data_IF_066322384553
#
_entry.id   IF_066322384553
#
_cell.length_a   1.000
_cell.length_b   1.000
_cell.length_c   1.000
_cell.angle_alpha   90.00
_cell.angle_beta   90.00
_cell.angle_gamma   90.00
#
_symmetry.space_group_name_H-M   'P 1'
#
loop_
_entity.id
_entity.type
_entity.pdbx_description
1 polymer ?
#
# COMPACT_ATOMS: atom_id res chain seq x y z
N UNK A 1 17.31 -3.20 5.70
CA UNK A 1 15.70 -3.40 5.66
C UNK A 1 15.31 -1.79 5.69
N UNK A 2 13.63 -1.29 4.83
CA UNK A 2 13.45 -0.22 4.46
C UNK A 2 12.77 -0.09 6.21
N UNK A 3 11.98 1.49 6.29
CA UNK A 3 11.11 1.80 6.97
C UNK A 3 10.23 0.77 7.47
N UNK A 4 9.52 0.64 8.92
CA UNK A 4 8.25 -0.13 9.14
C UNK A 4 7.40 0.32 9.18
N UNK A 5 6.12 0.34 8.80
CA UNK A 5 4.96 0.42 9.66
C UNK A 5 4.17 -0.36 9.95
N UNK A 6 3.07 0.11 10.84
CA UNK A 6 1.83 -0.65 11.22
C UNK A 6 0.65 0.13 10.65
N UNK A 7 -0.62 -0.32 10.04
CA UNK A 7 -1.80 0.05 9.50
C UNK A 7 -2.41 0.08 10.21
N UNK A 8 -3.28 1.78 10.79
CA UNK A 8 -4.40 1.99 11.32
C UNK A 8 -5.54 1.53 11.20
N UNK A 9 -5.37 0.31 11.86
CA UNK A 9 -6.61 -0.92 11.78
C UNK A 9 -6.91 -1.11 12.76
N UNK A 10 -7.00 -0.60 14.21
CA UNK A 10 -7.02 -0.18 15.72
C UNK A 10 -7.43 0.61 16.12
N UNK A 11 -8.15 0.74 17.01
CA UNK A 11 -8.59 1.86 18.16
C UNK A 11 -7.31 2.39 18.29
N UNK A 12 -6.66 4.05 18.67
CA UNK A 12 -6.09 4.76 18.54
C UNK A 12 -5.25 4.32 20.08
N UNK A 13 -5.71 4.15 20.99
CA UNK A 13 -4.97 3.48 22.28
C UNK A 13 -4.05 2.30 21.96
N UNK A 14 -4.88 1.11 21.17
CA UNK A 14 -4.07 -0.06 20.47
C UNK A 14 -2.81 0.09 19.71
N UNK A 15 -2.83 1.31 18.43
CA UNK A 15 -1.68 1.50 17.94
C UNK A 15 -0.56 2.80 18.47
N UNK A 16 -1.20 3.29 19.73
CA UNK A 16 -0.17 3.78 20.62
C UNK A 16 0.25 3.07 21.77
N UNK A 17 0.16 1.84 22.03
CA UNK A 17 0.68 0.88 22.51
C UNK A 17 1.78 0.15 21.59
N UNK A 18 2.02 -0.30 20.54
CA UNK A 18 2.75 -0.51 19.49
C UNK A 18 3.50 0.23 19.94
N UNK A 19 3.11 1.45 18.91
CA UNK A 19 4.19 3.03 18.34
C UNK A 19 5.15 3.36 19.55
N UNK A 20 4.79 3.16 21.04
CA UNK A 20 5.35 3.32 22.08
C UNK A 20 6.35 2.64 22.47
N UNK A 21 6.35 0.84 21.76
CA UNK A 21 6.91 0.03 22.45
C UNK A 21 7.99 0.06 21.12
N UNK A 22 7.88 0.07 19.65
CA UNK A 22 8.94 -0.41 18.91
C UNK A 22 9.04 0.97 18.02
N UNK A 23 9.97 1.66 17.39
CA UNK A 23 10.60 2.80 16.75
C UNK A 23 10.07 2.97 15.27
N UNK A 24 8.73 2.62 14.82
CA UNK A 24 8.27 2.38 13.35
C UNK A 24 7.14 3.34 13.38
N UNK A 25 6.81 3.44 11.84
CA UNK A 25 5.82 4.48 11.03
C UNK A 25 4.59 3.84 11.54
N UNK A 26 3.52 4.99 11.03
CA UNK A 26 2.21 4.64 10.73
C UNK A 26 1.50 5.17 9.65
N UNK A 27 0.73 3.79 8.95
CA UNK A 27 0.65 3.86 7.70
C UNK A 27 -1.40 4.22 8.29
N UNK A 28 -1.63 5.74 7.97
CA UNK A 28 -3.38 6.36 7.61
C UNK A 28 -4.06 5.64 6.89
N UNK A 29 -5.13 4.97 7.35
CA UNK A 29 -5.90 4.19 6.39
C UNK A 29 -7.36 5.21 6.50
N UNK A 30 -7.80 6.26 7.56
CA UNK A 30 -8.35 6.67 7.34
C UNK A 30 -9.25 7.57 6.05
N UNK A 31 -8.39 8.45 5.38
CA UNK A 31 -8.58 9.03 4.03
C UNK A 31 -8.91 7.60 3.36
N UNK A 32 -8.70 6.17 3.03
CA UNK A 32 -8.93 5.15 2.11
C UNK A 32 -10.56 5.30 1.81
N UNK A 33 -11.58 5.99 2.23
CA UNK A 33 -12.47 6.46 1.77
C UNK A 33 -13.21 7.58 1.20
N UNK A 34 -13.92 7.76 0.56
CA UNK A 34 -14.39 9.09 -0.53
C UNK A 34 -15.40 9.82 0.81
N UNK A 35 -15.80 9.72 1.40
CA UNK A 35 -16.53 10.31 2.54
C UNK A 35 -15.51 10.94 3.60
N UNK A 36 -14.71 10.56 4.20
CA UNK A 36 -13.67 11.27 4.89
C UNK A 36 -13.02 12.07 3.89
N UNK A 37 -12.63 11.94 2.39
CA UNK A 37 -12.25 13.12 1.88
C UNK A 37 -12.92 14.00 1.41
N UNK A 38 -14.04 13.72 1.66
CA UNK A 38 -15.55 15.00 1.28
C UNK A 38 -15.44 16.20 2.69
N UNK A 39 -15.13 15.82 3.92
CA UNK A 39 -14.62 16.39 4.52
C UNK A 39 -13.65 17.71 4.49
N UNK A 40 -13.03 17.37 3.37
CA UNK A 40 -11.71 18.75 2.87
C UNK A 40 -10.84 18.72 3.81
N UNK A 41 -10.74 20.11 4.48
CA UNK A 41 -9.56 20.67 5.52
C UNK A 41 -10.20 20.42 6.98
N UNK A 42 -11.83 19.87 7.49
CA UNK A 42 -11.85 19.58 8.42
C UNK A 42 -12.05 18.13 8.45
N UNK A 43 -11.80 17.36 8.15
CA UNK A 43 -11.45 16.19 8.36
C UNK A 43 -9.92 15.72 8.44
N UNK A 44 -8.99 16.42 7.75
CA UNK A 44 -7.63 16.46 8.42
C UNK A 44 -7.37 17.50 9.98
N UNK A 45 -8.24 18.28 9.80
CA UNK A 45 -8.42 18.93 11.53
C UNK A 45 -8.97 18.02 12.63
N UNK A 46 -9.85 17.17 12.18
CA UNK A 46 -10.45 16.13 13.03
C UNK A 46 -9.13 14.96 13.42
N UNK A 47 -8.82 14.68 12.17
CA UNK A 47 -7.60 13.71 12.16
C UNK A 47 -6.52 13.85 13.24
N UNK A 48 -6.49 15.34 13.22
CA UNK A 48 -5.09 15.71 14.15
C UNK A 48 -5.78 15.85 15.56
N UNK A 49 -6.81 16.35 15.61
CA UNK A 49 -7.62 16.69 16.89
C UNK A 49 -7.56 15.18 17.55
N UNK A 50 -8.00 14.13 17.11
CA UNK A 50 -7.77 12.64 17.72
C UNK A 50 -6.20 12.03 18.02
N UNK A 51 -5.50 12.36 16.51
CA UNK A 51 -4.36 11.36 16.70
C UNK A 51 -3.04 11.93 16.85
N UNK A 52 -2.98 13.65 17.29
CA UNK A 52 -2.08 14.49 16.88
C UNK A 52 -1.00 13.70 17.58
N UNK A 53 -0.77 13.13 18.45
CA UNK A 53 0.37 12.86 19.49
C UNK A 53 0.61 11.29 18.90
N UNK A 54 0.07 10.40 18.79
CA UNK A 54 -0.41 9.38 17.68
C UNK A 54 1.13 9.45 16.16
N UNK A 55 0.82 10.54 15.37
CA UNK A 55 1.71 11.10 14.48
C UNK A 55 2.53 11.61 14.50
N UNK A 56 2.81 12.63 15.94
CA UNK A 56 3.78 13.35 15.87
C UNK A 56 5.29 12.81 16.14
N UNK A 57 6.10 13.30 15.03
CA UNK A 57 7.81 12.67 14.81
C UNK A 57 7.82 11.91 14.56
N UNK A 58 6.62 11.17 13.81
CA UNK A 58 7.15 9.80 12.99
C UNK A 58 7.12 9.77 11.47
N UNK A 59 7.43 8.70 11.03
CA UNK A 59 7.46 8.40 9.29
C UNK A 59 5.70 7.96 9.36
N UNK A 60 5.01 8.71 8.40
CA UNK A 60 3.83 8.27 7.73
C UNK A 60 3.70 8.09 6.84
N UNK A 61 3.01 6.95 6.09
CA UNK A 61 2.42 6.51 5.05
C UNK A 61 0.76 6.90 4.81
N UNK A 62 0.66 6.96 3.97
CA UNK A 62 -1.00 6.91 3.61
C UNK A 62 -1.54 5.86 2.77
N UNK A 63 -2.54 5.40 3.49
CA UNK A 63 -3.25 4.74 2.56
C UNK A 63 -4.32 5.03 1.57
N UNK A 64 -4.39 5.16 0.36
CA UNK A 64 -5.34 6.51 -0.35
C UNK A 64 -6.32 5.26 -0.68
N UNK A 65 -7.36 6.37 -1.33
CA UNK A 65 -8.89 5.61 -1.27
C UNK A 65 -8.77 4.54 -2.54
N UNK A 66 -9.90 3.96 -1.99
CA UNK A 66 -9.95 2.68 -2.92
C UNK A 66 -11.16 2.02 -3.30
N UNK A 67 -12.19 2.34 -2.81
CA UNK A 67 -13.56 1.51 -2.86
C UNK A 67 -14.36 2.85 -4.46
N UNK A 68 -14.60 1.71 -5.16
CA UNK A 68 -15.29 2.44 -5.98
C UNK A 68 -14.69 3.35 -7.24
N UNK A 69 -13.07 3.09 -7.32
CA UNK A 69 -12.37 4.11 -8.08
C UNK A 69 -11.60 3.27 -8.93
N UNK A 70 -11.34 3.78 -9.86
CA UNK A 70 -10.79 2.94 -11.33
C UNK A 70 -9.77 3.52 -12.13
N UNK A 71 -8.55 3.15 -12.28
CA UNK A 71 -7.19 3.98 -12.87
C UNK A 71 -7.95 4.20 -14.39
N UNK A 72 -8.12 2.68 -14.54
CA UNK A 72 -8.38 1.99 -16.44
C UNK A 72 -9.95 2.26 -16.71
N UNK A 73 -11.04 2.76 -16.17
CA UNK A 73 -11.96 3.71 -16.37
C UNK A 73 -12.66 3.47 -17.97
N UNK A 74 -13.67 3.18 -18.30
CA UNK A 74 -14.33 3.46 -19.81
C UNK A 74 -14.97 4.59 -19.79
N UNK A 75 -15.23 4.87 -18.45
CA UNK A 75 -16.53 6.34 -18.24
C UNK A 75 -15.56 7.21 -17.68
N UNK A 76 -15.51 8.12 -18.28
CA UNK A 76 -14.98 9.48 -18.08
C UNK A 76 -15.24 10.28 -16.73
N UNK A 77 -16.81 10.10 -15.91
CA UNK A 77 -17.10 10.44 -14.88
C UNK A 77 -16.15 9.89 -13.68
N UNK A 78 -16.42 8.77 -14.00
CA UNK A 78 -15.51 7.43 -13.00
C UNK A 78 -13.91 7.68 -13.07
N UNK A 79 -13.43 8.00 -14.00
CA UNK A 79 -11.96 8.44 -14.42
C UNK A 79 -11.81 10.01 -13.70
N UNK A 80 -12.39 10.79 -13.91
CA UNK A 80 -12.74 12.47 -12.95
C UNK A 80 -12.75 12.11 -11.72
N UNK A 81 -13.89 11.26 -11.21
CA UNK A 81 -13.79 11.15 -9.66
C UNK A 81 -12.66 10.51 -9.09
N UNK A 82 -12.40 9.39 -9.38
CA UNK A 82 -10.85 8.71 -9.06
C UNK A 82 -9.89 9.88 -8.85
N UNK A 83 -9.50 10.69 -10.53
CA UNK A 83 -8.31 11.75 -10.29
C UNK A 83 -8.72 13.01 -8.94
N UNK A 84 -10.23 13.15 -9.26
CA UNK A 84 -10.31 13.90 -7.86
C UNK A 84 -9.70 13.74 -6.44
N UNK A 85 -10.38 12.12 -6.09
CA UNK A 85 -9.70 11.20 -4.78
C UNK A 85 -8.55 11.36 -4.75
N UNK A 86 -7.81 10.98 -5.57
CA UNK A 86 -6.43 10.67 -5.57
C UNK A 86 -5.66 11.88 -5.21
N UNK A 87 -5.75 13.56 -5.99
CA UNK A 87 -5.51 14.64 -5.87
C UNK A 87 -5.79 14.81 -4.51
N UNK A 88 -7.04 14.80 -3.42
CA UNK A 88 -7.56 14.90 -2.66
C UNK A 88 -6.47 14.25 -1.21
N UNK A 89 -6.44 12.49 -1.39
CA UNK A 89 -5.30 11.89 -0.28
C UNK A 89 -3.85 12.58 -0.99
N UNK A 90 -3.57 12.82 -2.28
CA UNK A 90 -2.20 13.58 -2.36
C UNK A 90 -2.13 14.59 -1.20
N UNK A 91 -2.94 15.40 -1.21
CA UNK A 91 -3.17 16.89 -0.82
C UNK A 91 -2.97 16.63 0.89
N UNK A 92 -3.70 15.76 1.48
CA UNK A 92 -3.44 14.96 2.94
C UNK A 92 -2.00 14.29 3.01
N UNK A 93 -1.66 13.68 2.64
CA UNK A 93 -0.57 12.94 2.70
C UNK A 93 0.29 13.90 2.54
N UNK A 94 0.84 15.20 1.96
CA UNK A 94 1.13 16.74 1.86
C UNK A 94 1.09 17.34 3.61
N UNK A 95 -0.01 17.29 3.64
CA UNK A 95 -0.22 17.91 4.88
C UNK A 95 -0.29 17.40 6.34
N UNK A 96 -0.32 15.96 6.13
CA UNK A 96 -0.09 15.28 7.67
C UNK A 96 1.70 15.23 7.58
N UNK A 97 2.41 15.46 6.36
CA UNK A 97 4.25 15.01 6.50
C UNK A 97 4.00 13.70 6.35
N UNK A 98 3.18 12.96 5.09
CA UNK A 98 3.60 11.82 4.92
C UNK A 98 4.38 11.55 3.82
N UNK A 99 5.35 10.81 3.64
CA UNK A 99 6.69 10.75 2.99
C UNK A 99 6.27 9.51 1.68
N UNK A 100 5.21 9.10 1.70
CA UNK A 100 4.63 8.16 0.85
C UNK A 100 3.08 8.02 1.01
N UNK A 101 2.44 7.03 0.17
CA UNK A 101 1.16 7.08 -0.41
C UNK A 101 0.72 5.85 -1.07
N UNK A 102 -0.30 5.05 -0.83
CA UNK A 102 -0.39 3.44 -1.94
C UNK A 102 -1.95 3.89 -2.34
N UNK A 103 -1.67 3.24 -3.59
CA UNK A 103 -3.21 3.14 -4.09
C UNK A 103 -3.32 1.56 -4.86
N UNK A 104 -4.71 1.19 -5.21
CA UNK A 104 -4.55 0.03 -5.58
C UNK A 104 -4.78 0.14 -7.35
N UNK A 105 -3.96 -0.90 -7.98
CA UNK A 105 -4.04 -0.83 -9.00
C UNK A 105 -5.17 -1.16 -9.95
N UNK A 106 -6.40 -1.46 -9.09
CA UNK A 106 -7.76 -1.45 -9.94
C UNK A 106 -7.59 -2.44 -11.23
N UNK A 107 -7.24 -3.35 -11.63
CA UNK A 107 -6.96 -4.25 -12.19
C UNK A 107 -7.55 -5.54 -12.06
N UNK A 108 -8.62 -5.86 -13.08
CA UNK A 108 -9.65 -6.70 -13.26
C UNK A 108 -9.44 -8.18 -14.28
N UNK A 109 -8.22 -8.70 -14.27
CA UNK A 109 -8.34 -9.86 -15.52
C UNK A 109 -8.97 -10.48 -16.00
N UNK A 110 -10.72 -10.87 -15.02
CA UNK A 110 -11.62 -10.99 -16.27
C UNK A 110 -12.54 -10.17 -16.92
N UNK A 111 -12.49 -8.56 -16.63
CA UNK A 111 -12.76 -7.50 -17.62
C UNK A 111 -12.06 -6.77 -17.92
N UNK A 112 -10.69 -6.51 -17.99
CA UNK A 112 -9.49 -5.58 -18.41
C UNK A 112 -8.93 -6.77 -19.72
N UNK A 113 -8.94 -6.35 -21.22
CA UNK A 113 -7.90 -6.79 -21.66
C UNK A 113 -6.40 -5.86 -21.13
N UNK A 114 -5.55 -6.46 -20.87
CA UNK A 114 -4.10 -5.74 -20.08
C UNK A 114 -4.10 -4.64 -21.06
N UNK A 115 -3.26 -5.14 -22.52
CA UNK A 115 -3.24 -3.65 -22.85
C UNK A 115 -4.21 -2.66 -23.16
N UNK A 116 -5.51 -2.49 -23.07
CA UNK A 116 -6.62 -1.40 -22.49
C UNK A 116 -6.56 -1.07 -21.00
N UNK A 117 -6.06 -1.81 -20.31
CA UNK A 117 -6.00 -1.52 -18.62
C UNK A 117 -4.82 -0.50 -18.76
N UNK A 118 -3.61 -1.13 -19.07
CA UNK A 118 -2.46 -0.25 -19.12
C UNK A 118 -2.10 0.54 -20.07
N UNK A 119 -3.16 1.16 -20.94
CA UNK A 119 -2.85 2.14 -21.71
C UNK A 119 -3.49 3.11 -21.01
N UNK A 120 -5.04 2.91 -20.39
CA UNK A 120 -6.30 3.80 -20.15
C UNK A 120 -5.37 4.78 -18.68
N UNK A 121 -4.78 3.00 -17.83
CA UNK A 121 -4.08 3.75 -16.63
C UNK A 121 -2.86 4.36 -16.84
N UNK A 122 -2.29 3.99 -17.82
CA UNK A 122 -1.32 5.10 -17.98
C UNK A 122 -1.25 6.46 -18.43
N UNK A 123 -2.04 6.72 -19.19
CA UNK A 123 -3.16 8.38 -19.52
C UNK A 123 -3.38 9.27 -18.16
N UNK A 124 -4.03 7.64 -17.08
CA UNK A 124 -4.84 8.51 -15.65
C UNK A 124 -3.38 8.68 -15.03
N UNK A 125 -2.08 8.37 -14.97
CA UNK A 125 -1.35 8.16 -14.02
C UNK A 125 -0.33 9.16 -14.58
N UNK A 126 -0.05 9.25 -15.91
CA UNK A 126 0.25 10.58 -16.36
C UNK A 126 0.03 11.81 -16.56
N UNK A 127 -1.43 12.39 -16.16
CA UNK A 127 -2.54 13.21 -15.83
C UNK A 127 -1.91 13.54 -14.18
N UNK A 128 -2.19 12.80 -13.29
CA UNK A 128 -2.24 12.64 -12.21
C UNK A 128 -0.65 13.09 -11.82
N UNK A 129 0.52 13.12 -12.59
CA UNK A 129 1.80 12.98 -12.02
C UNK A 129 2.23 14.34 -12.43
N UNK A 130 1.73 15.28 -13.51
CA UNK A 130 1.67 16.24 -13.72
C UNK A 130 2.70 17.62 -12.66
N UNK A 131 1.62 17.58 -11.77
CA UNK A 131 1.86 18.50 -10.26
C UNK A 131 2.67 18.08 -8.97
N UNK A 132 2.82 16.86 -9.16
CA UNK A 132 3.64 15.97 -8.16
C UNK A 132 5.00 16.07 -8.03
N UNK A 133 5.76 16.24 -7.16
CA UNK A 133 6.76 16.69 -6.26
C UNK A 133 7.48 15.20 -5.94
N UNK A 134 8.72 15.06 -5.73
CA UNK A 134 9.81 13.99 -5.20
C UNK A 134 9.49 13.36 -4.06
N UNK A 135 8.54 14.45 -3.11
CA UNK A 135 8.65 14.46 -1.58
C UNK A 135 7.85 13.39 -1.18
N UNK A 136 7.06 12.92 -1.83
CA UNK A 136 5.76 11.45 -1.46
C UNK A 136 6.36 10.68 -2.67
N UNK A 137 6.78 9.12 -2.18
CA UNK A 137 6.53 8.32 -2.85
C UNK A 137 4.82 7.59 -3.31
N UNK A 138 5.19 7.40 -4.66
CA UNK A 138 3.51 6.81 -4.61
C UNK A 138 3.85 5.31 -5.13
N UNK A 139 3.03 4.67 -4.38
CA UNK A 139 3.22 3.12 -4.59
C UNK A 139 1.83 2.58 -5.42
N UNK A 140 1.51 1.53 -6.55
CA UNK A 140 0.70 0.80 -6.69
C UNK A 140 0.69 -0.44 -6.53
N UNK A 141 -0.16 -0.53 -5.79
CA UNK A 141 -0.32 -1.77 -5.08
C UNK A 141 -1.58 -2.84 -6.11
N UNK A 142 -0.67 -4.27 -5.93
CA UNK A 142 -1.86 -5.42 -6.32
C UNK A 142 -2.78 -5.70 -5.29
N UNK A 143 -4.04 -5.78 -6.18
CA UNK A 143 -5.06 -6.56 -5.74
C UNK A 143 -5.43 -8.18 -5.93
N UNK A 144 -6.71 -7.85 -7.17
CA UNK A 144 -7.32 -9.30 -8.01
C UNK A 144 -5.98 -9.83 -8.91
N UNK A 145 -5.03 -9.13 -9.12
CA UNK A 145 -4.25 -9.42 -10.26
C UNK A 145 -3.66 -10.74 -10.05
N UNK A 146 -3.96 -11.47 -11.32
CA UNK A 146 -3.87 -12.73 -11.65
C UNK A 146 -2.61 -13.17 -12.29
N UNK A 147 -2.13 -11.83 -13.06
CA UNK A 147 -0.64 -12.03 -13.24
C UNK A 147 0.04 -10.80 -13.08
N UNK A 148 1.34 -10.30 -12.08
CA UNK A 148 2.02 -9.24 -11.77
C UNK A 148 2.17 -8.42 -12.59
N UNK A 149 2.68 -9.32 -14.40
CA UNK A 149 3.19 -8.93 -15.02
C UNK A 149 2.49 -7.40 -15.94
N UNK A 150 1.70 -7.21 -15.61
CA UNK A 150 0.21 -6.56 -16.12
C UNK A 150 1.08 -5.01 -15.08
N UNK A 151 1.18 -4.96 -14.20
CA UNK A 151 1.36 -4.07 -12.98
C UNK A 151 3.12 -3.50 -13.36
N UNK A 152 3.77 -4.49 -13.67
CA UNK A 152 5.23 -4.52 -13.98
C UNK A 152 5.11 -3.81 -14.93
N UNK A 153 4.36 -3.87 -16.27
CA UNK A 153 4.42 -3.07 -17.43
C UNK A 153 4.06 -2.12 -17.36
N UNK A 154 2.63 -1.54 -16.55
CA UNK A 154 2.46 -0.23 -16.18
C UNK A 154 3.50 0.39 -15.69
N UNK A 155 4.27 0.06 -14.84
CA UNK A 155 4.90 0.87 -13.44
C UNK A 155 6.50 1.09 -14.58
N UNK A 156 6.94 0.35 -15.29
CA UNK A 156 7.66 0.66 -16.36
C UNK A 156 7.74 1.36 -17.74
N UNK A 157 6.22 1.99 -17.88
CA UNK A 157 5.49 2.66 -19.05
C UNK A 157 5.39 3.89 -18.42
N UNK A 158 4.97 4.35 -17.14
CA UNK A 158 5.02 4.97 -16.26
C UNK A 158 6.10 5.77 -16.43
N UNK A 159 7.11 5.02 -15.91
CA UNK A 159 8.84 5.75 -16.01
C UNK A 159 8.93 7.08 -14.88
N UNK A 160 8.83 6.98 -13.49
CA UNK A 160 8.95 7.76 -12.83
C UNK A 160 9.49 7.21 -11.62
N UNK A 161 10.40 8.37 -11.20
CA UNK A 161 11.04 8.34 -9.95
C UNK A 161 10.69 7.92 -8.70
N UNK A 162 9.47 8.51 -8.28
CA UNK A 162 8.09 8.65 -7.63
C UNK A 162 7.08 7.39 -7.13
N UNK A 163 6.68 6.99 -8.28
CA UNK A 163 6.07 5.50 -8.74
C UNK A 163 6.62 4.43 -8.33
N UNK A 164 6.66 3.45 -7.90
CA UNK A 164 6.99 1.87 -7.50
C UNK A 164 5.57 1.20 -7.19
N UNK A 165 5.79 -0.38 -7.31
CA UNK A 165 4.96 -1.18 -6.49
C UNK A 165 4.53 -1.74 -5.30
N UNK A 166 3.76 -1.27 -4.66
CA UNK A 166 3.27 -2.14 -3.31
C UNK A 166 3.16 -3.49 -3.76
N UNK A 167 3.92 -4.40 -3.11
CA UNK A 167 3.52 -5.75 -3.63
C UNK A 167 2.61 -6.17 -1.75
N UNK A 168 1.61 -6.25 -1.71
CA UNK A 168 1.15 -7.22 -1.13
C UNK A 168 1.09 -8.56 -0.96
N UNK A 169 1.56 -9.21 -0.19
CA UNK A 169 2.01 -10.77 -0.14
C UNK A 169 0.52 -11.20 0.09
N UNK A 170 -0.04 -10.98 0.80
CA UNK A 170 -1.31 -12.09 1.07
C UNK A 170 -2.43 -11.57 -0.08
N UNK A 171 -2.90 -10.69 -1.09
CA UNK A 171 -3.35 -10.60 -2.21
C UNK A 171 -2.81 -10.97 -3.09
N UNK A 172 -1.54 -11.23 -3.48
CA UNK A 172 -0.90 -11.95 -4.02
C UNK A 172 -0.81 -13.72 -3.90
N UNK A 173 -1.13 -14.49 -2.46
CA UNK A 173 -1.05 -15.65 -2.06
C UNK A 173 -2.91 -16.13 -2.29
N UNK A 174 -3.65 -15.06 -2.13
CA UNK A 174 -5.12 -15.22 -2.78
C UNK A 174 -5.22 -15.24 -4.08
N UNK A 175 -4.93 -14.46 -4.80
CA UNK A 175 -5.25 -14.18 -6.12
C UNK A 175 -4.62 -14.32 -7.45
N UNK A 176 -3.05 -14.27 -7.12
CA UNK A 176 -1.93 -14.94 -7.88
C UNK A 176 -2.04 -16.36 -8.92
N UNK A 177 -1.85 -16.30 -9.82
CA UNK A 177 -1.46 -17.28 -10.36
C UNK A 177 -0.18 -17.72 -10.41
N UNK A 178 0.87 -16.70 -9.53
CA UNK A 178 2.20 -17.13 -9.93
C UNK A 178 2.51 -17.04 -8.51
N UNK A 179 3.72 -18.08 -7.68
CA UNK A 179 3.81 -17.86 -6.55
C UNK A 179 5.08 -16.39 -5.84
N UNK A 180 5.12 -16.31 -5.09
CA UNK A 180 5.93 -15.68 -4.46
C UNK A 180 7.24 -14.98 -4.68
N UNK A 181 7.58 -16.19 -4.96
CA UNK A 181 8.84 -16.17 -5.47
C UNK A 181 9.14 -16.15 -6.63
N UNK A 182 8.37 -16.57 -7.55
CA UNK A 182 8.49 -15.38 -9.05
C UNK A 182 7.68 -14.57 -9.12
N UNK A 183 6.76 -14.11 -8.75
CA UNK A 183 6.78 -12.30 -8.41
C UNK A 183 7.75 -11.81 -8.29
N UNK A 184 8.07 -12.18 -6.63
CA UNK A 184 9.50 -11.18 -6.23
C UNK A 184 10.41 -11.39 -7.55
N UNK A 185 10.75 -11.92 -8.39
CA UNK A 185 11.68 -12.08 -9.36
C UNK A 185 11.49 -11.50 -10.08
N UNK A 186 10.16 -11.36 -10.88
CA UNK A 186 10.24 -10.60 -11.60
C UNK A 186 9.65 -9.34 -11.34
N UNK A 187 9.24 -8.70 -10.85
CA UNK A 187 9.16 -7.30 -10.08
C UNK A 187 9.93 -6.51 -9.91
N UNK A 188 11.80 -7.54 -8.73
CA UNK A 188 12.73 -6.90 -8.25
C UNK A 188 12.76 -5.70 -8.04
N UNK A 189 13.56 -4.50 -8.05
CA UNK A 189 13.70 -3.39 -7.84
C UNK A 189 12.31 -1.91 -7.91
N UNK A 190 11.56 -2.88 -8.74
CA UNK A 190 10.13 -2.02 -8.94
C UNK A 190 9.18 -2.17 -7.45
N UNK A 191 9.41 -3.07 -6.73
CA UNK A 191 9.05 -3.00 -5.04
C UNK A 191 9.58 -2.07 -4.62
N UNK A 192 8.94 -1.09 -4.09
CA UNK A 192 9.31 0.16 -2.94
C UNK A 192 8.73 0.45 -1.74
N UNK A 193 7.45 -0.54 -2.00
CA UNK A 193 6.78 -1.21 0.03
C UNK A 193 5.99 -2.13 -0.45
N UNK A 194 6.16 -2.89 0.52
CA UNK A 194 5.14 -4.11 1.00
C UNK A 194 4.27 -3.63 1.95
N UNK A 195 3.23 -4.53 1.63
CA UNK A 195 2.28 -4.87 2.57
C UNK A 195 2.28 -6.29 3.01
N UNK A 196 2.32 -6.50 4.26
CA UNK A 196 2.66 -7.60 4.95
C UNK A 196 1.31 -8.37 5.71
N UNK A 197 1.00 -9.12 5.18
CA UNK A 197 -0.04 -10.21 6.10
C UNK A 197 0.11 -11.49 5.57
N UNK A 198 -1.04 -12.51 6.46
CA UNK A 198 -0.88 -13.58 6.16
C UNK A 198 -2.44 -14.04 5.97
N UNK A 199 -2.40 -15.28 5.10
CA UNK A 199 -3.95 -15.74 4.60
C UNK A 199 -3.89 -17.26 4.39
N UNK A 200 -4.74 -18.16 4.52
CA UNK A 200 -4.95 -19.55 3.75
C UNK A 200 -4.92 -19.73 2.66
N UNK A 201 -4.41 -18.42 1.38
CA UNK A 201 -4.13 -18.57 -0.06
C UNK A 201 -5.57 -18.85 -0.43
N UNK A 202 -7.12 -18.87 0.44
CA UNK A 202 -8.19 -18.79 -0.47
C UNK A 202 -9.49 -17.77 0.12
N UNK A 203 -9.10 -16.32 1.22
CA UNK A 203 -9.79 -15.44 1.93
C UNK A 203 -8.75 -14.47 2.05
N UNK A 204 -8.91 -13.12 1.55
CA UNK A 204 -8.14 -12.51 2.16
C UNK A 204 -8.14 -12.18 3.60
N UNK A 205 -7.58 -12.24 4.47
CA UNK A 205 -7.90 -12.15 5.78
C UNK A 205 -7.09 -11.62 6.70
N UNK A 206 -5.89 -11.00 6.37
CA UNK A 206 -5.14 -10.16 7.12
C UNK A 206 -4.39 -10.50 8.52
N UNK A 207 -4.49 -11.81 8.61
CA UNK A 207 -3.99 -12.26 9.20
C UNK A 207 -2.36 -12.16 9.87
N UNK A 208 -2.08 -12.35 11.18
CA UNK A 208 -0.03 -12.74 11.63
C UNK A 208 0.29 -13.84 10.94
N UNK A 209 1.65 -13.38 11.07
CA UNK A 209 2.98 -14.25 10.06
C UNK A 209 2.57 -15.54 10.22
N UNK A 210 2.34 -16.20 11.61
CA UNK A 210 2.21 -17.25 12.18
C UNK A 210 0.91 -18.03 11.98
N UNK A 211 -0.09 -16.83 10.95
CA UNK A 211 -1.56 -17.65 11.05
C UNK A 211 -2.13 -17.91 9.74
N UNK A 212 -1.02 -18.12 8.50
CA UNK A 212 -1.84 -18.13 7.31
C UNK A 212 -1.00 -19.32 6.75
N UNK A 213 -0.42 -19.98 4.95
CA UNK A 213 0.22 -20.82 4.71
C UNK A 213 1.24 -20.02 3.82
N UNK A 214 1.52 -18.41 4.03
CA UNK A 214 2.69 -17.97 2.99
C UNK A 214 3.73 -18.41 4.75
N UNK A 215 4.80 -18.30 4.26
CA UNK A 215 6.35 -18.31 4.81
C UNK A 215 6.80 -17.16 4.67
N UNK A 216 6.31 -16.05 5.44
CA UNK A 216 6.54 -14.55 5.53
C UNK A 216 8.76 -13.75 5.77
N UNK A 217 9.15 -15.45 6.70
CA UNK A 217 10.52 -15.48 6.65
C UNK A 217 11.45 -15.27 5.38
N UNK A 218 10.66 -16.78 5.07
CA UNK A 218 11.03 -16.66 3.26
C UNK A 218 11.08 -15.65 2.82
N UNK A 219 9.93 -15.51 2.24
CA UNK A 219 9.26 -14.06 2.07
C UNK A 219 10.25 -13.24 1.89
N UNK A 220 10.57 -12.15 3.18
CA UNK A 220 11.67 -11.60 3.84
C UNK A 220 12.87 -12.04 3.03
N UNK A 221 13.28 -12.81 3.06
CA UNK A 221 14.42 -13.71 1.95
C UNK A 221 15.13 -13.50 1.03
N UNK A 222 13.70 -13.55 0.12
CA UNK A 222 13.38 -13.25 -0.95
C UNK A 222 13.93 -11.97 -1.26
N UNK A 223 12.59 -10.88 -0.74
CA UNK A 223 13.04 -9.56 -0.99
C UNK A 223 14.32 -9.14 -0.88
N UNK A 224 14.97 -9.23 0.36
CA UNK A 224 16.54 -9.09 0.79
C UNK A 224 17.43 -9.08 -0.27
N UNK A 225 17.04 -10.13 -1.40
CA UNK A 225 18.18 -10.45 -2.23
C UNK A 225 17.62 -10.22 -3.61
N UNK A 226 16.55 -9.71 -3.50
CA UNK A 226 16.27 -9.02 -5.38
C UNK A 226 15.87 -7.73 -5.53
N UNK A 227 15.14 -7.52 -4.08
CA UNK A 227 14.30 -5.44 -4.08
C UNK A 227 15.72 -5.14 -3.65
N UNK A 228 15.40 -3.50 -3.69
CA UNK A 228 16.34 -2.47 -3.08
C UNK A 228 15.71 -1.57 -2.01
N UNK A 229 16.05 -2.22 -1.16
CA UNK A 229 15.45 -2.60 0.57
C UNK A 229 14.09 -1.68 0.60
N UNK A 230 13.22 -2.30 0.35
CA UNK A 230 11.41 -1.44 0.31
C UNK A 230 11.09 -1.24 1.61
N UNK A 231 10.55 -0.47 1.72
CA UNK A 231 9.45 -0.15 2.81
C UNK A 231 8.78 -1.48 3.23
N UNK A 232 7.53 -1.06 4.45
CA UNK A 232 6.73 -2.33 4.42
C UNK A 232 5.97 -1.72 5.47
N UNK A 233 4.60 -2.06 5.12
CA UNK A 233 3.47 -1.87 6.13
C UNK A 233 2.97 -3.25 6.57
N UNK A 234 2.78 -3.50 8.30
CA UNK A 234 2.12 -4.71 8.83
C UNK A 234 1.05 -4.20 8.58
N UNK A 235 0.20 -5.17 7.60
CA UNK A 235 -1.39 -4.80 7.72
C UNK A 235 -2.32 -6.55 8.51
N UNK A 236 -2.23 -6.33 9.61
CA UNK A 236 -2.59 -7.23 10.49
C UNK A 236 -3.94 -7.07 11.23
N UNK A 237 -5.47 -7.65 10.70
CA UNK A 237 -6.67 -7.29 11.62
C UNK A 237 -6.67 -7.44 12.75
N UNK A 238 -5.73 -8.58 13.40
CA UNK A 238 -5.84 -8.94 14.72
C UNK A 238 -4.80 -8.34 15.67
N UNK A 239 -5.06 -7.29 17.14
CA UNK A 239 -4.15 -6.57 17.36
C UNK A 239 -2.82 -7.71 18.36
N UNK A 240 -3.11 -8.41 18.98
CA UNK A 240 -2.54 -9.51 18.95
C UNK A 240 -1.41 -10.21 18.13
N UNK A 241 -1.59 -10.57 16.62
CA UNK A 241 -0.76 -11.04 15.79
C UNK A 241 -0.42 -10.09 14.91
N UNK A 242 -0.61 -8.59 15.01
CA UNK A 242 -0.52 -7.55 14.88
C UNK A 242 1.37 -7.54 15.57
N UNK A 243 1.33 -7.19 16.90
CA UNK A 243 1.97 -7.18 17.96
C UNK A 243 3.07 -8.02 17.82
N UNK A 244 2.54 -9.82 17.47
CA UNK A 244 3.72 -10.81 17.83
C UNK A 244 4.41 -10.64 16.29
N UNK A 245 3.80 -10.14 14.86
CA UNK A 245 4.16 -9.90 13.66
C UNK A 245 5.51 -9.22 13.54
N UNK A 246 5.08 -7.72 14.21
CA UNK A 246 6.32 -6.56 14.49
C UNK A 246 7.44 -7.26 15.02
N UNK A 247 6.88 -7.67 16.44
CA UNK A 247 8.46 -8.76 17.29
C UNK A 247 8.96 -9.60 16.05
N UNK A 248 8.65 -10.22 15.42
CA UNK A 248 9.22 -10.94 14.44
C UNK A 248 10.24 -10.17 13.29
N UNK A 249 9.50 -9.24 12.72
CA UNK A 249 10.38 -8.45 12.04
C UNK A 249 11.69 -7.52 12.90
N UNK A 250 11.38 -7.19 14.06
CA UNK A 250 12.14 -6.21 14.86
C UNK A 250 13.37 -7.36 15.33
N UNK A 251 12.81 -8.59 15.43
CA UNK A 251 14.19 -9.35 15.99
C UNK A 251 15.07 -9.73 14.68
N UNK A 252 14.42 -9.81 13.39
CA UNK A 252 14.88 -10.00 12.30
C UNK A 252 16.06 -9.44 11.93
N UNK A 253 15.68 -7.67 12.36
CA UNK A 253 16.54 -6.69 11.84
C UNK A 253 17.96 -6.72 12.81
N UNK A 254 17.93 -7.05 14.21
CA UNK A 254 18.71 -6.87 15.18
C UNK A 254 19.58 -8.34 14.90
N UNK A 255 19.69 -9.06 13.83
CA UNK A 255 20.48 -10.18 13.84
C UNK A 255 21.23 -9.39 12.27
#
# INVERSE_FOLDING_TARGET
MGKIYISQLFPEERVNKILNKYDIGLEIIEFGIGYTLDKDDNGIVEYYKRNGELIKNRSLSIHGPFLDLNTASFDNMIKQATLTRYNQAYSVAKRLGADRIVFHSCYYDDVYFKDVYINNSLEFWNEFLIDKDESINIHIENMYDKDLLVLKELVDKINSNIISICLDIGHANCYSNQSLEEIIKLLGSRIGHLHLNNNDGKKDSHRGFNSGNIDVIETLELIDKYCNNPSMTIEVSDFKEAEESISIIMKRNNK
#
